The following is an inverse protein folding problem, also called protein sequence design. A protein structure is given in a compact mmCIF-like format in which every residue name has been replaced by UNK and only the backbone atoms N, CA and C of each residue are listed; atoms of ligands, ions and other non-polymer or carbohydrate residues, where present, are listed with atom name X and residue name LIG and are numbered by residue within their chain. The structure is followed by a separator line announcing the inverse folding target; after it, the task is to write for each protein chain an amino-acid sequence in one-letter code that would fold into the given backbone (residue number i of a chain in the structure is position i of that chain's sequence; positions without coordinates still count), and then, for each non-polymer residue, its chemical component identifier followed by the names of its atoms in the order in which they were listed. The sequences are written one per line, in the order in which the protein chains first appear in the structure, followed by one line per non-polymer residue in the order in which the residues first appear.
data_IF_395767695098
#
_entry.id   IF_395767695098
#
_cell.length_a   1.000
_cell.length_b   1.000
_cell.length_c   1.000
_cell.angle_alpha   90.00
_cell.angle_beta   90.00
_cell.angle_gamma   90.00
#
_symmetry.space_group_name_H-M   'P 1'
#
loop_
_entity.id
_entity.type
_entity.pdbx_description
1 polymer ?
#
# COMPACT_ATOMS: atom_id res chain seq x y z
N UNK A 1 31.37 42.37 29.05
CA UNK A 1 30.15 42.42 28.40
C UNK A 1 30.29 41.83 26.96
N UNK A 2 30.58 40.98 27.09
CA UNK A 2 30.64 40.58 25.19
C UNK A 2 29.61 41.29 24.22
N UNK A 3 29.63 41.04 23.16
CA UNK A 3 29.00 41.40 21.61
C UNK A 3 28.07 40.52 21.19
N UNK A 4 26.80 40.87 21.92
CA UNK A 4 25.96 39.90 21.49
C UNK A 4 25.88 39.77 19.50
N UNK A 5 25.97 38.85 18.96
CA UNK A 5 25.64 38.47 17.29
C UNK A 5 23.87 37.96 16.35
N UNK A 6 23.29 38.89 16.42
CA UNK A 6 21.81 38.30 15.80
C UNK A 6 21.64 38.62 14.52
N UNK A 7 20.40 38.46 14.52
CA UNK A 7 19.55 39.08 12.85
C UNK A 7 18.99 39.70 13.13
N UNK A 8 18.70 41.36 12.53
CA UNK A 8 17.83 42.36 12.97
C UNK A 8 16.51 41.50 11.61
N UNK A 9 16.68 41.38 10.72
CA UNK A 9 15.56 41.25 9.63
C UNK A 9 14.77 39.80 9.94
N UNK A 10 13.85 39.58 9.24
CA UNK A 10 12.37 38.14 9.30
C UNK A 10 13.33 37.13 8.74
N UNK A 11 12.88 35.98 8.45
CA UNK A 11 13.22 35.18 7.79
C UNK A 11 13.07 35.23 6.78
N UNK A 12 13.00 35.03 5.71
CA UNK A 12 12.38 34.60 3.86
C UNK A 12 12.63 33.34 3.28
N UNK A 13 11.51 32.89 3.56
CA UNK A 13 11.51 31.86 2.17
C UNK A 13 11.23 31.98 0.91
N UNK A 14 12.06 31.85 -0.60
CA UNK A 14 11.29 32.19 -1.55
C UNK A 14 12.26 31.04 -2.45
N UNK A 15 11.39 30.25 -3.36
CA UNK A 15 12.32 29.98 -4.49
C UNK A 15 13.43 28.66 -3.85
N UNK A 16 12.75 27.69 -2.95
CA UNK A 16 13.43 26.76 -2.46
C UNK A 16 14.84 27.02 -1.42
N UNK A 17 14.66 28.65 -1.50
CA UNK A 17 16.06 29.39 -0.90
C UNK A 17 15.31 29.98 0.57
N UNK A 18 16.34 29.55 1.73
CA UNK A 18 16.15 30.14 3.18
C UNK A 18 17.36 30.88 3.81
N UNK A 19 16.81 32.27 3.88
CA UNK A 19 17.82 33.56 4.31
C UNK A 19 16.92 34.29 5.08
N UNK A 20 18.11 35.68 6.02
CA UNK A 20 17.77 36.44 6.99
C UNK A 20 17.02 37.65 5.97
N UNK A 21 16.18 38.39 5.72
CA UNK A 21 16.68 39.85 5.23
C UNK A 21 17.28 40.96 5.27
N UNK A 22 18.02 40.71 6.44
CA UNK A 22 19.31 41.77 6.71
C UNK A 22 20.50 41.33 6.25
N UNK A 23 20.96 39.97 6.24
CA UNK A 23 21.78 39.80 5.15
C UNK A 23 21.77 39.13 3.59
N UNK A 24 22.56 38.83 3.21
CA UNK A 24 22.77 37.96 1.36
C UNK A 24 22.73 36.60 1.65
N UNK A 25 22.99 35.99 2.75
CA UNK A 25 23.77 34.75 2.92
C UNK A 25 22.34 33.91 2.84
N UNK A 26 21.71 33.00 1.83
CA UNK A 26 21.07 32.35 1.48
C UNK A 26 21.30 30.37 1.69
N UNK A 27 20.93 30.05 1.85
CA UNK A 27 20.78 28.54 1.94
C UNK A 27 19.18 27.86 1.29
N UNK A 28 19.71 26.12 1.36
CA UNK A 28 18.67 25.68 0.68
C UNK A 28 18.13 24.68 1.71
N UNK A 29 19.34 23.93 2.69
CA UNK A 29 19.31 23.17 4.04
C UNK A 29 18.36 23.99 5.36
N UNK A 30 17.95 23.58 5.89
CA UNK A 30 16.83 24.33 6.91
C UNK A 30 18.20 24.35 8.31
N UNK A 31 18.72 23.61 8.82
CA UNK A 31 19.72 23.19 9.46
C UNK A 31 20.89 24.46 9.22
N UNK A 32 21.21 24.43 7.74
CA UNK A 32 22.04 25.16 7.79
C UNK A 32 21.57 26.99 7.61
N UNK A 33 20.21 26.95 7.73
CA UNK A 33 19.24 28.47 7.21
C UNK A 33 19.66 28.60 9.48
N UNK A 34 19.33 28.09 9.82
CA UNK A 34 19.61 28.06 11.74
C UNK A 34 20.77 28.26 11.94
N UNK A 35 21.54 27.93 11.50
CA UNK A 35 23.47 28.31 11.88
C UNK A 35 23.68 29.34 11.34
N UNK A 36 23.17 30.14 10.76
CA UNK A 36 23.08 31.73 9.80
C UNK A 36 23.38 32.11 11.17
N UNK A 37 25.44 32.48 11.16
CA UNK A 37 25.25 33.51 12.16
C UNK A 37 24.68 34.91 12.15
N UNK A 38 24.74 35.58 13.07
CA UNK A 38 23.58 36.81 13.38
C UNK A 38 24.95 37.60 12.61
N UNK A 39 24.24 38.66 11.86
CA UNK A 39 24.60 39.54 11.19
C UNK A 39 25.35 41.29 11.48
N UNK A 40 24.59 41.05 13.14
CA UNK A 40 24.90 42.24 13.29
C UNK A 40 25.11 42.13 14.82
N UNK A 41 26.42 43.24 15.32
CA UNK A 41 26.95 42.99 16.92
C UNK A 41 26.46 44.16 17.64
N UNK A 42 25.77 43.60 18.82
CA UNK A 42 25.49 44.99 19.49
C UNK A 42 25.39 44.41 21.16
N UNK A 43 25.69 45.20 22.01
CA UNK A 43 24.84 44.87 23.51
C UNK A 43 23.64 44.40 23.53
N UNK A 44 24.14 43.41 24.41
CA UNK A 44 22.82 43.16 25.58
C UNK A 44 21.80 43.94 26.05
N UNK A 45 20.61 44.27 25.56
CA UNK A 45 19.79 45.62 26.21
C UNK A 45 19.09 45.00 27.17
N UNK A 46 18.23 44.98 28.42
CA UNK A 46 17.08 44.78 28.91
C UNK A 46 15.69 45.06 28.45
N UNK A 47 16.13 46.37 27.35
CA UNK A 47 14.75 47.01 26.86
C UNK A 47 14.62 45.84 25.44
N UNK A 48 13.01 45.55 25.61
CA UNK A 48 12.54 44.89 24.47
C UNK A 48 12.59 45.68 22.86
N UNK A 49 13.52 44.99 22.08
CA UNK A 49 13.11 45.85 20.38
C UNK A 49 11.44 46.17 20.51
N UNK A 50 11.52 47.29 19.68
CA UNK A 50 9.88 47.43 18.90
C UNK A 50 9.80 46.70 17.94
N UNK A 51 8.55 45.84 18.60
CA UNK A 51 8.50 44.73 17.38
C UNK A 51 7.95 45.49 15.96
N UNK A 52 9.08 44.66 14.92
CA UNK A 52 9.23 45.84 13.14
C UNK A 52 7.18 45.39 13.33
N UNK A 53 7.30 46.54 12.75
CA UNK A 53 5.79 46.07 11.64
C UNK A 53 5.94 45.72 11.18
N UNK A 54 4.63 44.70 10.95
CA UNK A 54 4.72 43.83 9.46
C UNK A 54 4.17 44.36 8.35
N UNK A 55 5.00 44.15 7.30
CA UNK A 55 4.66 44.73 5.94
C UNK A 55 3.14 44.79 5.74
N UNK A 56 2.92 46.58 5.31
CA UNK A 56 1.54 46.48 5.03
C UNK A 56 1.41 45.90 3.68
N UNK A 57 0.41 45.02 3.63
CA UNK A 57 -0.21 44.29 2.35
C UNK A 57 -0.51 45.24 1.15
N UNK A 58 0.30 45.22 0.02
CA UNK A 58 -0.13 45.99 -0.82
C UNK A 58 -1.63 45.74 -1.39
N UNK A 59 -2.12 46.33 -0.64
CA UNK A 59 -3.83 46.56 -1.52
C UNK A 59 -3.75 46.61 -2.94
N UNK A 60 -2.82 46.27 -3.73
CA UNK A 60 -3.18 46.27 -5.25
C UNK A 60 -3.14 45.07 -6.02
N UNK A 61 -3.25 44.16 -5.20
CA UNK A 61 -3.45 42.87 -5.74
C UNK A 61 -4.87 41.88 -5.23
N UNK A 62 -5.22 42.65 -4.04
CA UNK A 62 -6.75 42.21 -3.81
C UNK A 62 -7.97 42.23 -4.52
N UNK A 63 -7.78 43.11 -5.69
CA UNK A 63 -8.79 43.13 -6.70
C UNK A 63 -8.96 42.52 -7.56
N UNK A 64 -7.91 41.77 -8.41
CA UNK A 64 -7.51 40.34 -9.49
C UNK A 64 -8.48 39.12 -8.51
N UNK A 65 -9.61 39.31 -8.86
CA UNK A 65 -10.14 37.95 -8.79
C UNK A 65 -9.27 36.88 -9.91
N UNK A 66 -8.73 35.75 -8.84
CA UNK A 66 -8.07 34.97 -9.34
C UNK A 66 -8.85 33.85 -9.44
N UNK A 67 -10.32 33.58 -11.00
CA UNK A 67 -10.80 32.98 -10.55
C UNK A 67 -10.11 31.64 -11.47
N UNK A 68 -10.07 31.20 -10.25
CA UNK A 68 -9.69 29.60 -10.26
C UNK A 68 -10.82 28.68 -10.85
N UNK A 69 -10.27 28.05 -12.37
CA UNK A 69 -10.81 27.14 -13.10
C UNK A 69 -9.95 26.16 -12.60
N UNK A 70 -10.81 24.87 -11.94
CA UNK A 70 -9.84 23.47 -11.97
C UNK A 70 -9.90 23.16 -13.14
N UNK A 71 -8.90 22.70 -14.10
CA UNK A 71 -8.83 22.20 -14.76
C UNK A 71 -9.74 21.09 -15.66
N UNK A 72 -10.80 21.76 -16.88
CA UNK A 72 -11.63 20.99 -17.07
C UNK A 72 -11.28 19.40 -16.82
N UNK A 73 -11.48 18.26 -16.47
CA UNK A 73 -11.12 16.83 -17.22
C UNK A 73 -11.71 17.02 -18.45
N UNK A 74 -10.68 17.50 -19.51
CA UNK A 74 -10.97 16.42 -20.89
C UNK A 74 -10.91 15.27 -20.85
N UNK A 75 -11.99 14.50 -21.57
CA UNK A 75 -11.54 13.20 -21.32
C UNK A 75 -10.77 12.45 -22.52
N UNK A 76 -9.62 12.43 -21.64
CA UNK A 76 -8.53 11.83 -22.61
C UNK A 76 -8.62 10.31 -22.54
N UNK A 77 -8.73 9.46 -23.90
CA UNK A 77 -9.15 8.32 -23.63
C UNK A 77 -8.18 7.40 -23.32
N UNK A 78 -8.58 6.53 -22.38
CA UNK A 78 -8.11 5.49 -21.95
C UNK A 78 -7.01 4.53 -22.43
N UNK A 79 -6.13 4.83 -22.86
CA UNK A 79 -4.92 3.32 -23.50
C UNK A 79 -4.91 1.91 -22.76
N UNK A 80 -4.86 0.91 -23.29
CA UNK A 80 -4.90 -0.33 -22.77
C UNK A 80 -3.05 -0.36 -23.05
N UNK A 81 -2.32 -0.73 -22.22
CA UNK A 81 -0.92 -0.90 -22.15
C UNK A 81 -0.43 -2.59 -22.45
N UNK A 82 -0.09 -2.29 -23.54
CA UNK A 82 0.90 -4.08 -23.82
C UNK A 82 1.37 -4.59 -23.06
N UNK A 83 1.59 -5.73 -22.07
CA UNK A 83 2.52 -5.96 -21.13
C UNK A 83 3.86 -6.12 -21.50
N UNK A 84 5.26 -6.00 -21.28
CA UNK A 84 6.01 -6.94 -22.02
C UNK A 84 6.41 -7.46 -21.08
N UNK A 85 6.78 -8.99 -21.02
CA UNK A 85 7.00 -10.02 -20.35
C UNK A 85 7.94 -10.99 -20.80
N UNK A 86 8.84 -11.47 -19.68
CA UNK A 86 9.90 -12.36 -19.15
C UNK A 86 9.58 -13.52 -20.19
N UNK A 87 10.66 -13.87 -20.67
CA UNK A 87 10.11 -15.56 -21.24
C UNK A 87 10.27 -16.95 -20.12
N UNK A 88 11.22 -16.28 -19.10
CA UNK A 88 11.16 -17.27 -17.72
C UNK A 88 9.44 -17.48 -17.12
N UNK A 89 8.80 -15.56 -17.06
CA UNK A 89 7.35 -15.92 -16.90
C UNK A 89 6.47 -16.48 -17.50
N UNK A 90 6.42 -16.40 -18.96
CA UNK A 90 6.06 -17.15 -20.13
C UNK A 90 5.67 -18.84 -19.86
N UNK A 91 7.00 -19.58 -19.54
CA UNK A 91 6.58 -20.81 -19.57
C UNK A 91 6.70 -21.58 -18.19
N UNK A 92 6.32 -20.14 -17.03
CA UNK A 92 5.91 -20.89 -15.73
C UNK A 92 4.50 -20.85 -15.88
N UNK A 93 4.09 -19.84 -16.35
CA UNK A 93 2.52 -19.83 -16.71
C UNK A 93 1.60 -20.29 -17.74
N UNK A 94 2.87 -21.45 -18.59
CA UNK A 94 2.26 -22.33 -19.21
C UNK A 94 2.47 -23.39 -18.84
N UNK A 95 3.31 -23.87 -18.05
CA UNK A 95 3.06 -25.44 -16.82
C UNK A 95 2.07 -25.24 -15.73
N UNK A 96 1.75 -23.68 -15.31
CA UNK A 96 0.17 -23.77 -14.42
C UNK A 96 -0.78 -23.47 -15.16
N UNK A 97 -1.08 -23.14 -16.30
CA UNK A 97 -2.45 -23.44 -17.02
C UNK A 97 -2.32 -24.88 -17.63
N UNK A 98 -1.46 -25.81 -17.31
CA UNK A 98 -1.92 -27.49 -18.00
C UNK A 98 -2.00 -27.70 -16.74
N UNK A 99 -1.81 -27.37 -15.26
CA UNK A 99 -1.85 -27.95 -13.78
C UNK A 99 -3.35 -27.00 -13.68
N UNK A 100 -3.53 -26.23 -14.17
CA UNK A 100 -4.95 -25.74 -13.91
C UNK A 100 -5.90 -26.48 -14.30
N UNK A 101 -5.83 -26.77 -15.64
CA UNK A 101 -6.63 -27.82 -16.58
C UNK A 101 -6.83 -29.42 -16.51
N UNK A 102 -5.77 -29.90 -15.71
CA UNK A 102 -5.49 -30.99 -15.16
C UNK A 102 -6.77 -31.13 -13.45
N UNK A 103 -6.58 -29.62 -12.50
CA UNK A 103 -7.08 -29.32 -11.85
C UNK A 103 -8.67 -28.85 -12.22
N UNK A 104 -9.00 -28.46 -13.02
CA UNK A 104 -10.46 -28.62 -13.28
C UNK A 104 -11.33 -29.31 -13.81
N UNK A 105 -11.14 -30.42 -12.66
CA UNK A 105 -12.40 -30.94 -12.07
C UNK A 105 -13.07 -30.27 -11.29
N UNK A 106 -13.82 -28.91 -12.25
CA UNK A 106 -14.77 -27.98 -11.19
C UNK A 106 -15.76 -28.93 -10.26
N UNK A 107 -15.53 -28.75 -9.56
CA UNK A 107 -16.34 -29.87 -8.29
C UNK A 107 -18.00 -28.55 -7.69
N UNK A 108 -19.03 -29.30 -8.93
CA UNK A 108 -20.18 -28.55 -8.69
C UNK A 108 -21.32 -30.13 -7.15
N UNK A 109 -19.95 -29.78 -6.69
CA UNK A 109 -21.17 -30.51 -5.17
C UNK A 109 -20.80 -32.19 -5.68
N UNK A 110 -21.06 -32.53 -6.45
CA UNK A 110 -20.67 -34.15 -6.85
C UNK A 110 -19.59 -35.14 -7.77
N UNK A 111 -18.41 -34.48 -7.10
CA UNK A 111 -17.02 -35.57 -7.66
C UNK A 111 -16.97 -35.75 -6.66
N UNK A 112 -16.29 -36.99 -6.83
CA UNK A 112 -15.65 -38.08 -5.79
C UNK A 112 -14.47 -37.53 -4.96
N UNK A 113 -14.42 -37.12 -3.66
CA UNK A 113 -13.38 -36.78 -2.12
C UNK A 113 -12.03 -38.19 -2.72
N UNK A 114 -10.72 -37.90 -2.99
CA UNK A 114 -10.07 -39.05 -3.49
C UNK A 114 -9.75 -39.53 -1.34
N UNK A 115 -9.79 -40.86 -1.14
CA UNK A 115 -9.41 -41.36 0.17
C UNK A 115 -7.97 -41.12 0.14
N UNK A 116 -7.64 -40.39 1.66
CA UNK A 116 -6.71 -40.25 2.01
C UNK A 116 -6.06 -38.63 1.72
N UNK A 117 -7.39 -37.57 1.65
CA UNK A 117 -7.53 -36.23 1.60
C UNK A 117 -8.11 -36.19 2.52
N UNK A 118 -6.98 -34.90 3.65
CA UNK A 118 -6.77 -33.93 4.78
C UNK A 118 -7.47 -33.44 4.45
N UNK A 119 -8.35 -32.82 5.52
CA UNK A 119 -9.01 -31.54 5.99
C UNK A 119 -8.25 -31.14 6.04
N UNK A 120 -8.86 -29.60 5.43
CA UNK A 120 -8.12 -28.34 5.44
C UNK A 120 -8.27 -26.97 6.34
N UNK A 121 -9.30 -27.35 7.15
CA UNK A 121 -9.73 -26.26 8.22
C UNK A 121 -8.40 -26.33 9.49
N UNK A 122 -8.28 -25.32 9.82
CA UNK A 122 -7.36 -24.90 10.88
C UNK A 122 -7.03 -26.41 12.23
N UNK A 123 -6.48 -26.95 12.31
CA UNK A 123 -6.21 -27.63 13.57
C UNK A 123 -6.98 -28.79 13.45
N UNK A 124 -8.00 -29.41 12.32
CA UNK A 124 -8.56 -30.35 11.98
C UNK A 124 -7.97 -31.56 11.61
N UNK A 125 -7.24 -32.83 12.33
CA UNK A 125 -6.21 -33.83 11.25
C UNK A 125 -7.35 -34.71 11.00
N UNK A 126 -8.50 -34.62 10.55
CA UNK A 126 -9.30 -36.03 10.05
C UNK A 126 -8.98 -35.75 8.67
N UNK A 127 -8.83 -37.40 8.42
CA UNK A 127 -8.11 -37.90 6.41
C UNK A 127 -9.79 -38.72 6.18
N UNK A 128 -9.68 -38.19 4.61
CA UNK A 128 -11.19 -39.09 4.24
C UNK A 128 -11.17 -40.29 4.37
N UNK A 129 -11.53 -41.27 4.70
CA UNK A 129 -11.63 -42.37 4.02
C UNK A 129 -12.75 -43.25 3.55
N UNK A 130 -13.92 -42.47 3.00
CA UNK A 130 -15.03 -42.87 2.86
C UNK A 130 -16.19 -41.68 2.68
N UNK A 131 -17.30 -42.02 2.41
CA UNK A 131 -18.55 -41.64 2.62
C UNK A 131 -19.12 -40.97 4.12
N UNK A 132 -18.87 -42.21 5.07
CA UNK A 132 -18.80 -41.92 6.49
C UNK A 132 -18.47 -40.79 7.15
N UNK A 133 -16.65 -40.60 6.51
CA UNK A 133 -16.63 -39.22 7.03
C UNK A 133 -16.43 -38.28 6.54
N UNK A 134 -17.91 -38.07 5.87
CA UNK A 134 -18.53 -36.86 5.81
C UNK A 134 -19.79 -36.30 6.72
N UNK A 135 -19.86 -37.65 7.11
CA UNK A 135 -21.03 -37.22 8.45
C UNK A 135 -20.18 -37.06 9.49
N UNK A 136 -18.89 -37.05 9.98
CA UNK A 136 -17.97 -36.28 10.74
C UNK A 136 -18.26 -35.13 10.93
N UNK A 137 -18.52 -34.82 12.50
CA UNK A 137 -18.22 -33.58 13.05
C UNK A 137 -16.67 -32.62 13.16
N UNK A 138 -16.79 -31.66 11.73
CA UNK A 138 -14.72 -30.78 11.69
C UNK A 138 -15.11 -30.04 13.05
N UNK A 139 -14.11 -30.14 14.41
CA UNK A 139 -13.71 -29.18 15.26
C UNK A 139 -12.46 -28.41 14.88
N UNK A 140 -12.66 -27.56 15.04
CA UNK A 140 -11.59 -26.22 13.96
C UNK A 140 -11.22 -24.87 14.35
N UNK A 141 -10.69 -24.21 14.38
CA UNK A 141 -10.53 -22.75 14.31
C UNK A 141 -10.69 -22.01 13.13
N UNK A 142 -11.69 -20.91 13.08
CA UNK A 142 -12.17 -20.51 12.26
C UNK A 142 -11.53 -19.16 11.95
N UNK A 143 -10.53 -18.75 12.90
CA UNK A 143 -9.55 -17.46 13.28
C UNK A 143 -8.52 -17.62 12.18
N UNK A 144 -7.74 -17.34 11.95
CA UNK A 144 -6.08 -16.88 11.72
C UNK A 144 -5.16 -16.95 12.79
N UNK A 145 -4.18 -17.61 12.33
CA UNK A 145 -3.26 -17.58 13.96
C UNK A 145 -2.43 -16.18 14.04
N UNK A 146 -2.27 -15.65 15.23
CA UNK A 146 -1.79 -14.44 15.55
C UNK A 146 -0.73 -14.65 16.68
N UNK A 147 0.67 -13.96 16.00
CA UNK A 147 1.71 -14.02 17.05
C UNK A 147 2.38 -12.20 17.47
N UNK A 148 2.03 -12.23 18.62
CA UNK A 148 2.32 -10.84 19.46
C UNK A 148 2.82 -10.44 20.62
N UNK A 149 3.67 -10.14 20.35
CA UNK A 149 4.43 -10.22 21.81
C UNK A 149 4.82 -11.26 22.40
N UNK A 150 5.49 -11.88 22.03
CA UNK A 150 5.59 -13.94 22.21
C UNK A 150 5.01 -14.51 22.78
N UNK A 151 2.97 -14.10 22.32
CA UNK A 151 2.29 -15.05 22.92
C UNK A 151 1.62 -15.40 21.19
N UNK A 152 1.37 -16.71 20.98
CA UNK A 152 0.52 -17.72 20.27
C UNK A 152 -1.31 -17.45 19.96
N UNK A 153 -1.79 -17.37 19.62
CA UNK A 153 -3.33 -17.42 19.73
C UNK A 153 -3.75 -17.60 18.13
N UNK A 154 -5.83 -17.94 18.10
CA UNK A 154 -6.16 -18.16 17.02
C UNK A 154 -6.83 -16.74 17.13
N UNK A 155 -7.34 -15.96 16.40
CA UNK A 155 -8.45 -14.63 16.47
C UNK A 155 -9.49 -14.99 16.69
N UNK A 156 -10.35 -16.18 16.51
CA UNK A 156 -11.22 -17.13 16.67
C UNK A 156 -11.58 -17.51 18.17
N UNK A 157 -10.52 -17.04 19.46
CA UNK A 157 -10.84 -17.27 20.64
C UNK A 157 -9.73 -16.67 21.27
N UNK A 158 -9.47 -17.08 22.75
CA UNK A 158 -9.39 -16.08 23.54
C UNK A 158 -8.02 -17.15 24.32
N UNK A 159 -7.90 -18.27 23.92
CA UNK A 159 -7.15 -19.12 24.55
C UNK A 159 -5.63 -18.80 23.94
N UNK A 160 -4.67 -18.53 24.76
CA UNK A 160 -3.61 -17.40 24.20
C UNK A 160 -1.87 -19.06 25.09
N UNK A 161 -1.03 -18.84 24.09
CA UNK A 161 0.14 -19.63 25.09
C UNK A 161 1.23 -18.93 24.56
N UNK A 162 2.48 -19.25 25.12
CA UNK A 162 3.74 -18.59 24.76
C UNK A 162 4.63 -19.83 24.04
N UNK A 163 3.80 -21.22 23.89
CA UNK A 163 4.88 -22.54 23.61
C UNK A 163 4.06 -22.65 22.30
N UNK A 164 4.88 -22.52 21.02
CA UNK A 164 4.47 -23.22 19.56
C UNK A 164 3.71 -24.41 19.27
N UNK A 165 4.18 -25.36 20.27
CA UNK A 165 4.11 -26.68 19.95
C UNK A 165 2.28 -27.37 20.58
N UNK A 166 2.15 -26.47 22.00
CA UNK A 166 0.85 -26.10 22.57
C UNK A 166 0.06 -24.92 21.79
N UNK A 167 1.06 -24.44 20.89
CA UNK A 167 -0.42 -23.27 19.89
C UNK A 167 -1.00 -24.53 19.01
N UNK A 168 -0.43 -25.51 18.26
CA UNK A 168 -0.58 -26.21 17.11
C UNK A 168 -1.28 -27.43 17.62
N UNK A 169 -1.07 -28.10 19.19
CA UNK A 169 -1.79 -28.42 19.14
C UNK A 169 -3.05 -28.42 19.79
N UNK A 170 -3.58 -27.11 19.96
CA UNK A 170 -4.56 -26.17 20.74
C UNK A 170 -6.10 -26.68 19.78
N UNK A 171 -6.79 -27.50 20.13
CA UNK A 171 -8.11 -28.12 20.24
C UNK A 171 -8.97 -26.97 19.33
N UNK A 172 -9.66 -26.74 18.11
CA UNK A 172 -10.69 -26.16 17.19
C UNK A 172 -11.45 -25.68 18.76
N UNK A 173 -11.96 -24.04 18.32
CA UNK A 173 -13.15 -23.59 19.31
C UNK A 173 -14.40 -23.84 18.72
N UNK A 174 -14.74 -24.44 17.27
CA UNK A 174 -16.08 -24.21 16.63
C UNK A 174 -16.18 -25.61 15.72
N UNK A 175 -17.22 -25.73 15.82
CA UNK A 175 -17.95 -27.69 15.24
C UNK A 175 -18.60 -26.92 14.05
N UNK A 176 -18.17 -27.61 12.37
CA UNK A 176 -18.53 -27.68 11.55
C UNK A 176 -18.03 -28.48 10.36
N UNK A 177 -18.39 -28.03 9.11
CA UNK A 177 -18.47 -29.53 8.13
C UNK A 177 -16.86 -29.29 7.65
N UNK A 178 -16.46 -30.68 7.49
CA UNK A 178 -14.78 -30.93 6.80
C UNK A 178 -14.62 -30.09 5.83
N UNK A 179 -13.38 -29.45 5.12
CA UNK A 179 -13.19 -28.91 3.81
C UNK A 179 -12.26 -29.80 3.43
N UNK A 180 -12.58 -30.67 2.10
CA UNK A 180 -11.49 -31.43 1.84
C UNK A 180 -10.85 -30.52 0.56
N UNK A 181 -11.49 -29.97 -0.17
CA UNK A 181 -10.60 -28.73 -0.88
C UNK A 181 -10.31 -27.52 -0.91
N UNK A 182 -9.30 -26.71 -1.47
CA UNK A 182 -9.50 -25.48 -1.38
C UNK A 182 -10.74 -24.71 -2.05
N UNK A 183 -11.29 -23.76 -1.21
CA UNK A 183 -12.62 -23.01 -1.47
C UNK A 183 -11.54 -22.14 -2.36
N UNK A 184 -11.30 -22.38 -3.97
CA UNK A 184 -11.35 -21.08 -4.64
C UNK A 184 -11.66 -19.90 -4.39
N UNK A 185 -10.79 -19.12 -3.77
CA UNK A 185 -11.28 -17.61 -3.75
C UNK A 185 -11.76 -17.52 -5.20
N UNK A 186 -12.76 -17.67 -5.61
CA UNK A 186 -13.19 -16.88 -6.64
C UNK A 186 -13.57 -15.25 -6.28
N UNK A 187 -12.91 -14.87 -6.34
CA UNK A 187 -13.07 -13.47 -5.18
C UNK A 187 -11.15 -12.52 -5.04
N UNK A 188 -11.52 -11.10 -5.02
CA UNK A 188 -10.60 -10.22 -5.28
C UNK A 188 -9.10 -10.72 -4.15
N UNK A 189 -8.54 -10.81 -5.49
CA UNK A 189 -6.92 -11.12 -4.86
C UNK A 189 -6.24 -9.72 -4.46
N UNK A 190 -5.64 -9.63 -2.96
CA UNK A 190 -5.01 -8.66 -2.77
C UNK A 190 -3.56 -8.66 -2.93
N UNK A 191 -3.11 -7.47 -3.83
CA UNK A 191 -1.95 -7.37 -4.05
C UNK A 191 -1.36 -5.99 -3.09
N UNK A 192 0.17 -5.81 -2.44
CA UNK A 192 1.04 -5.16 -2.33
C UNK A 192 1.19 -4.15 -3.68
N UNK A 193 0.74 -2.55 -3.54
CA UNK A 193 0.90 -1.61 -4.54
C UNK A 193 2.02 -0.52 -4.05
N UNK A 194 2.61 -0.37 -4.51
CA UNK A 194 3.74 1.10 -4.40
C UNK A 194 3.47 1.81 -4.99
N UNK A 195 3.37 3.31 -5.08
CA UNK A 195 4.08 4.14 -6.40
C UNK A 195 4.26 5.08 -6.00
N UNK A 196 5.46 5.72 -6.70
CA UNK A 196 6.14 7.07 -6.01
C UNK A 196 6.49 7.91 -7.69
N UNK A 197 6.59 9.36 -7.45
CA UNK A 197 6.28 10.13 -8.69
C UNK A 197 8.04 11.17 -8.82
N UNK A 198 8.50 11.26 -9.72
CA UNK A 198 9.92 12.35 -10.21
C UNK A 198 9.05 13.25 -10.73
N UNK A 199 10.02 14.24 -11.23
CA UNK A 199 9.38 15.32 -11.46
C UNK A 199 8.78 15.48 -13.18
N UNK A 200 9.26 14.16 -13.86
CA UNK A 200 8.79 13.85 -15.27
C UNK A 200 7.56 12.27 -15.12
N UNK A 201 7.95 11.52 -14.17
CA UNK A 201 8.18 10.13 -14.33
C UNK A 201 7.29 9.83 -13.13
N UNK A 202 5.99 8.48 -13.42
CA UNK A 202 5.06 8.09 -12.02
C UNK A 202 5.91 6.83 -12.59
N UNK A 203 6.33 6.24 -11.07
CA UNK A 203 6.57 4.96 -11.09
C UNK A 203 5.52 4.25 -10.29
N UNK A 204 4.79 3.21 -10.45
CA UNK A 204 3.87 2.41 -9.87
C UNK A 204 4.10 0.44 -10.11
N UNK A 205 4.05 -0.16 -8.89
CA UNK A 205 4.99 -1.24 -8.47
C UNK A 205 3.81 -2.19 -7.67
N UNK A 206 3.64 -3.06 -8.72
CA UNK A 206 2.72 -4.07 -8.10
C UNK A 206 3.18 -5.28 -7.43
N UNK A 207 3.36 -6.10 -6.36
CA UNK A 207 3.81 -7.50 -6.01
C UNK A 207 2.63 -8.51 -6.28
N UNK A 208 2.74 -9.18 -7.40
CA UNK A 208 1.95 -10.43 -7.79
C UNK A 208 2.73 -11.05 -8.45
N UNK A 209 2.80 -12.87 -7.49
CA UNK A 209 3.55 -13.83 -8.41
C UNK A 209 2.46 -14.74 -8.75
N UNK A 210 2.78 -14.88 -10.09
CA UNK A 210 2.12 -15.52 -10.86
C UNK A 210 0.76 -15.07 -11.67
N UNK A 211 0.98 -13.71 -11.67
CA UNK A 211 0.23 -13.20 -12.41
C UNK A 211 0.17 -13.78 -14.23
N UNK A 212 -1.21 -14.13 -14.81
CA UNK A 212 -1.45 -13.96 -16.17
C UNK A 212 -1.61 -12.90 -16.98
N UNK A 213 -0.31 -12.20 -17.92
CA UNK A 213 -0.37 -10.96 -18.82
C UNK A 213 -1.81 -11.08 -19.71
N UNK A 214 -1.89 -12.35 -20.43
CA UNK A 214 -2.59 -12.32 -21.19
C UNK A 214 -4.45 -12.37 -20.75
N UNK A 215 -4.86 -12.59 -20.12
CA UNK A 215 -6.14 -12.62 -18.97
C UNK A 215 -5.98 -11.21 -18.35
N UNK A 216 -5.18 -10.59 -17.99
CA UNK A 216 -4.89 -9.11 -17.38
C UNK A 216 -5.18 -7.80 -18.54
N UNK A 217 -5.46 -6.70 -17.43
CA UNK A 217 -5.88 -5.67 -18.70
C UNK A 217 -5.18 -4.01 -17.31
N UNK A 218 -4.60 -3.21 -17.98
CA UNK A 218 -3.75 -2.19 -17.90
C UNK A 218 -4.22 -1.11 -18.34
N UNK A 219 -4.75 0.08 -17.83
CA UNK A 219 -5.23 0.74 -18.84
C UNK A 219 -5.01 2.32 -18.03
N UNK A 220 -4.34 3.06 -19.13
CA UNK A 220 -3.61 4.13 -18.01
C UNK A 220 -4.11 5.89 -19.41
N UNK A 221 -4.42 6.24 -19.22
CA UNK A 221 -4.66 7.91 -19.21
C UNK A 221 -3.63 8.63 -18.11
N UNK A 222 -3.71 10.01 -18.88
CA UNK A 222 -2.58 10.82 -18.16
C UNK A 222 -2.72 11.20 -16.61
N UNK A 223 -3.87 10.83 -16.01
CA UNK A 223 -4.23 10.94 -14.72
C UNK A 223 -5.00 10.10 -13.80
N UNK A 224 -4.86 8.65 -14.49
CA UNK A 224 -5.48 7.76 -14.07
C UNK A 224 -4.91 6.29 -14.49
N UNK A 225 -4.82 5.55 -13.73
CA UNK A 225 -4.06 4.00 -13.79
C UNK A 225 -5.70 3.22 -13.59
N UNK A 226 -6.37 2.44 -14.45
CA UNK A 226 -6.81 1.08 -13.97
C UNK A 226 -6.54 0.37 -14.45
N UNK A 227 -6.75 -0.78 -14.05
CA UNK A 227 -5.91 -2.43 -13.84
C UNK A 227 -7.10 -3.67 -12.69
N UNK A 228 -7.05 -4.45 -14.13
CA UNK A 228 -7.79 -5.94 -13.39
C UNK A 228 -6.16 -6.86 -13.93
N UNK A 229 -5.73 -7.46 -12.46
CA UNK A 229 -4.74 -8.58 -13.03
C UNK A 229 -5.06 -9.92 -12.65
N UNK A 230 -5.47 -10.54 -13.33
CA UNK A 230 -5.77 -12.40 -13.09
C UNK A 230 -4.70 -12.70 -12.60
N UNK A 231 -5.00 -13.94 -11.91
CA UNK A 231 -4.29 -14.68 -11.03
C UNK A 231 -4.69 -16.58 -11.38
N UNK A 232 -3.82 -16.73 -12.27
CA UNK A 232 -4.67 -18.49 -12.34
C UNK A 232 -5.25 -19.16 -11.00
N UNK A 233 -3.30 -19.58 -10.67
CA UNK A 233 -3.46 -20.15 -9.32
C UNK A 233 -4.35 -19.89 -8.38
N UNK A 234 -4.81 -18.77 -8.28
CA UNK A 234 -6.12 -18.27 -6.97
C UNK A 234 -6.97 -18.23 -7.78
N UNK A 235 -7.67 -18.60 -8.74
CA UNK A 235 -8.84 -17.91 -9.33
C UNK A 235 -9.38 -16.92 -9.45
N UNK A 236 -8.59 -16.16 -9.11
CA UNK A 236 -9.53 -14.27 -8.14
C UNK A 236 -8.55 -13.05 -9.49
N UNK A 237 -8.93 -12.37 -9.26
CA UNK A 237 -8.61 -10.92 -9.92
C UNK A 237 -7.71 -10.08 -9.13
N UNK A 238 -7.33 -8.97 -9.30
CA UNK A 238 -6.55 -8.07 -8.37
C UNK A 238 -7.32 -6.51 -8.75
N UNK A 239 -8.20 -5.81 -8.90
CA UNK A 239 -8.72 -4.90 -9.60
C UNK A 239 -8.23 -3.54 -8.85
N UNK A 240 -7.57 -2.56 -9.16
CA UNK A 240 -7.09 -0.91 -8.65
C UNK A 240 -7.94 -0.33 -9.49
N UNK A 241 -8.03 1.22 -9.41
CA UNK A 241 -8.20 2.59 -9.86
C UNK A 241 -7.61 3.67 -9.20
N UNK A 242 -6.44 4.26 -9.87
CA UNK A 242 -6.11 4.99 -9.35
C UNK A 242 -5.86 6.40 -9.71
N UNK A 243 -6.14 7.32 -9.56
CA UNK A 243 -6.14 9.11 -9.77
C UNK A 243 -4.57 9.16 -9.31
N UNK A 244 -3.86 9.43 -10.84
CA UNK A 244 -2.38 9.82 -11.00
C UNK A 244 -2.34 10.93 -11.03
N UNK A 245 -2.83 12.28 -10.01
CA UNK A 245 -2.76 13.75 -10.24
C UNK A 245 -1.74 14.26 -10.31
N UNK A 246 -1.46 14.83 -11.46
CA UNK A 246 -0.16 15.89 -12.12
C UNK A 246 0.33 16.89 -11.15
N UNK A 247 1.84 16.71 -10.93
CA UNK A 247 2.59 17.94 -10.10
C UNK A 247 1.53 19.55 -10.46
N UNK A 248 1.87 20.55 -9.52
CA UNK A 248 0.84 21.78 -9.68
C UNK A 248 2.07 22.02 -10.59
N UNK A 249 1.96 22.67 -11.73
CA UNK A 249 2.68 23.77 -12.90
C UNK A 249 2.45 24.98 -12.18
N UNK A 250 3.38 25.11 -11.02
CA UNK A 250 3.83 26.27 -10.78
C UNK A 250 4.34 27.57 -12.33
#
# INVERSE_FOLDING_TARGET
SESCRHHIGHPVFHDAYKGWSCCKKKCTDFTEFLNIKGCTVSRHSNEKPPELEKPKEDKKLLDEVIEYRAPQNEIIPEVVVKPNVSLALREQLTSLKSKVVESSTEYDGTGSIPVGTTCKNYNCNVVYEGPETLSTKCTHHPGCPVFHEGLKFWSCCTKRTTDFNTFLEQVGCTVGEHVWFEKTNVGEVKCRLDWHQTGSHIYVSIFGKKCDPESSIVELSPVRLKMSLFFPEKRGTYTTDIELRGVSTD
#
